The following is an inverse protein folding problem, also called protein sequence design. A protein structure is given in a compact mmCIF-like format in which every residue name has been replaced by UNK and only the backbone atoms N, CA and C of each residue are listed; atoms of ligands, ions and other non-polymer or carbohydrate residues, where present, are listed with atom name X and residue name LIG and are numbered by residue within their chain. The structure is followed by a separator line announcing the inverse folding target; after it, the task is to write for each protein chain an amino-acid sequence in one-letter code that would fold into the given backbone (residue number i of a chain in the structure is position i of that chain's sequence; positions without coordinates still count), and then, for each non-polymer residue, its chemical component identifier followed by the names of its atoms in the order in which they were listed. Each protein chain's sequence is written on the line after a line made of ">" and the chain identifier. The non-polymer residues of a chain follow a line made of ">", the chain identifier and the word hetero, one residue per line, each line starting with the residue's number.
data_IF_971904128668
#
_entry.id   IF_971904128668
#
_cell.length_a   1.000
_cell.length_b   1.000
_cell.length_c   1.000
_cell.angle_alpha   90.00
_cell.angle_beta   90.00
_cell.angle_gamma   90.00
#
_symmetry.space_group_name_H-M   'P 1'
#
loop_
_entity.id
_entity.type
_entity.pdbx_description
1 polymer ?
#
# COMPACT_ATOMS: atom_id res chain seq x y z
N UNK A 1 10.62 -9.09 -5.29
CA UNK A 1 10.15 -7.74 -4.06
C UNK A 1 10.94 -7.84 -3.05
N UNK A 2 11.50 -6.62 -2.91
CA UNK A 2 12.80 -7.07 -1.50
C UNK A 2 12.12 -5.50 -0.59
N UNK A 3 11.54 -5.66 0.95
CA UNK A 3 11.14 -4.48 1.57
C UNK A 3 12.51 -4.63 2.74
N UNK A 4 12.98 -3.43 3.08
CA UNK A 4 14.22 -3.30 3.65
C UNK A 4 15.19 -4.11 3.28
N UNK A 5 15.64 -4.34 2.13
CA UNK A 5 16.78 -5.18 1.92
C UNK A 5 16.11 -6.50 2.53
N UNK A 6 15.57 -7.01 2.47
CA UNK A 6 14.95 -8.54 2.59
C UNK A 6 14.15 -9.02 1.79
N UNK A 7 14.40 -10.33 0.64
CA UNK A 7 13.71 -10.51 -1.07
C UNK A 7 12.51 -11.09 -0.06
N UNK A 8 11.29 -11.13 -0.85
CA UNK A 8 10.21 -11.63 -0.86
C UNK A 8 9.64 -12.39 -1.72
N UNK A 9 9.89 -13.55 -1.66
CA UNK A 9 9.55 -14.25 -3.14
C UNK A 9 8.08 -14.78 -3.30
N UNK A 10 7.95 -14.88 -4.23
CA UNK A 10 6.85 -15.75 -4.98
C UNK A 10 6.77 -14.63 -6.11
N UNK A 11 5.10 -14.47 -6.88
CA UNK A 11 4.68 -14.12 -8.18
C UNK A 11 3.61 -12.86 -6.96
N UNK A 12 3.72 -11.51 -7.57
CA UNK A 12 2.53 -10.86 -7.10
C UNK A 12 1.46 -10.32 -8.38
N UNK A 13 0.84 -10.22 -7.60
CA UNK A 13 -0.27 -9.62 -8.62
C UNK A 13 -0.18 -8.31 -8.57
N UNK A 14 -0.32 -7.50 -7.17
CA UNK A 14 -0.07 -6.64 -6.74
C UNK A 14 0.24 -6.07 -5.33
N UNK A 15 0.98 -5.29 -5.55
CA UNK A 15 1.74 -4.16 -4.72
C UNK A 15 1.40 -2.85 -4.27
N UNK A 16 0.29 -2.59 -3.11
CA UNK A 16 0.09 -1.57 -2.60
C UNK A 16 0.91 -0.82 -1.75
N UNK A 17 1.38 0.35 -1.91
CA UNK A 17 2.05 1.35 -0.95
C UNK A 17 1.16 2.65 -0.40
N UNK A 18 0.78 2.32 0.67
CA UNK A 18 -0.37 3.70 0.80
C UNK A 18 -0.08 4.23 2.32
N UNK A 19 0.55 5.93 1.81
CA UNK A 19 0.54 6.94 2.91
C UNK A 19 -0.11 7.53 3.53
N UNK A 20 -2.08 6.85 2.47
CA UNK A 20 -3.46 7.29 3.18
C UNK A 20 -4.29 6.13 3.12
N UNK A 21 -5.34 6.43 3.76
CA UNK A 21 -6.49 4.97 3.94
C UNK A 21 -7.32 4.68 2.65
N UNK A 22 -7.59 5.84 1.65
CA UNK A 22 -8.46 6.09 0.79
C UNK A 22 -7.80 5.98 -0.89
N UNK A 23 -8.21 5.22 -1.70
CA UNK A 23 -7.74 5.65 -2.97
C UNK A 23 -8.56 5.11 -4.32
N UNK A 24 -8.59 5.49 -5.35
CA UNK A 24 -9.09 4.68 -6.20
C UNK A 24 -10.92 4.73 -6.05
N UNK A 25 -11.22 5.80 -5.74
CA UNK A 25 -12.91 6.19 -5.94
C UNK A 25 -13.56 5.62 -4.05
N UNK A 26 -12.59 5.34 -3.50
CA UNK A 26 -13.25 4.89 -1.67
C UNK A 26 -13.12 3.89 -1.36
N UNK A 27 -12.02 3.02 -1.96
CA UNK A 27 -11.43 2.13 -2.07
C UNK A 27 -10.73 2.41 -1.02
N UNK A 28 -10.52 1.49 0.40
CA UNK A 28 -9.97 1.45 1.43
C UNK A 28 -8.81 0.12 1.79
N UNK A 29 -7.94 -0.20 1.05
CA UNK A 29 -7.57 -1.78 1.37
C UNK A 29 -6.53 -1.06 2.95
N UNK A 30 -6.27 -0.65 2.81
CA UNK A 30 -5.43 -0.57 4.64
C UNK A 30 -5.70 0.58 5.34
N UNK A 31 -7.08 0.03 6.33
CA UNK A 31 -7.23 0.92 6.89
C UNK A 31 -6.82 1.75 7.94
N UNK A 32 -5.79 1.21 8.51
CA UNK A 32 -4.41 1.34 9.40
C UNK A 32 -3.48 2.69 8.83
N UNK A 33 -3.59 2.56 7.74
CA UNK A 33 -2.72 3.66 6.91
C UNK A 33 -3.26 5.30 7.16
N UNK A 34 -1.83 6.06 7.44
CA UNK A 34 -2.07 7.36 8.01
C UNK A 34 -1.24 8.23 7.29
N UNK A 35 -1.31 9.82 6.53
CA UNK A 35 -0.39 10.67 5.97
C UNK A 35 0.31 11.24 7.13
N UNK A 36 0.46 10.92 8.64
CA UNK A 36 0.58 12.25 9.38
C UNK A 36 1.64 11.11 10.57
N UNK A 37 1.75 9.93 10.38
CA UNK A 37 2.77 8.81 10.91
C UNK A 37 3.63 8.64 10.50
N UNK A 38 4.33 9.27 9.59
CA UNK A 38 5.97 9.02 8.73
C UNK A 38 5.89 7.32 8.19
N UNK A 39 4.95 6.45 8.30
CA UNK A 39 4.73 5.22 8.02
C UNK A 39 4.46 5.21 6.88
N UNK A 40 4.61 4.13 5.36
CA UNK A 40 4.52 3.59 4.36
C UNK A 40 3.57 2.26 4.35
N UNK A 41 2.62 2.31 4.26
CA UNK A 41 1.83 0.44 5.00
C UNK A 41 2.00 0.29 3.29
N UNK A 42 2.90 -0.91 3.36
CA UNK A 42 2.69 -1.94 2.49
C UNK A 42 2.13 -3.16 2.02
N UNK A 43 0.98 -3.18 1.18
CA UNK A 43 0.21 -4.28 1.04
C UNK A 43 0.84 -5.11 -0.35
N UNK A 44 1.34 -6.36 0.14
CA UNK A 44 1.74 -7.39 -0.87
C UNK A 44 0.88 -8.40 -1.30
N UNK A 45 -0.23 -8.60 -2.66
CA UNK A 45 -0.69 -9.14 -2.69
C UNK A 45 -0.34 -10.69 -3.79
N UNK A 46 -0.15 -11.81 -3.53
CA UNK A 46 0.16 -12.71 -4.41
C UNK A 46 -0.63 -12.83 -5.70
N UNK A 47 0.16 -13.65 -6.90
CA UNK A 47 -1.00 -13.91 -7.67
C UNK A 47 -1.37 -15.00 -7.32
N UNK A 48 -2.70 -15.08 -7.87
CA UNK A 48 -3.85 -15.58 -7.87
C UNK A 48 -4.93 -16.60 -9.07
N UNK A 49 -5.30 -17.57 -9.30
CA UNK A 49 -6.65 -17.74 -10.18
C UNK A 49 -7.66 -16.14 -10.31
N UNK A 50 -7.80 -15.87 -11.46
CA UNK A 50 -8.96 -15.35 -11.66
C UNK A 50 -10.20 -15.22 -10.88
N UNK A 51 -10.96 -16.50 -10.39
CA UNK A 51 -11.84 -16.49 -9.54
C UNK A 51 -11.55 -16.26 -8.07
N UNK A 52 -10.59 -16.70 -7.91
CA UNK A 52 -9.73 -15.84 -6.04
C UNK A 52 -9.67 -14.47 -6.12
N UNK A 53 -9.23 -14.30 -7.25
CA UNK A 53 -8.77 -12.84 -7.24
C UNK A 53 -10.15 -12.13 -6.98
N UNK A 54 -11.33 -12.57 -8.23
CA UNK A 54 -12.72 -11.62 -7.94
C UNK A 54 -13.25 -12.00 -6.79
N UNK A 55 -13.21 -13.03 -5.74
CA UNK A 55 -13.43 -12.96 -4.27
C UNK A 55 -13.11 -12.43 -3.52
N UNK A 56 -11.55 -11.76 -3.66
CA UNK A 56 -10.84 -11.07 -3.09
C UNK A 56 -10.69 -9.73 -3.38
N UNK A 57 -10.79 -9.03 -4.15
CA UNK A 57 -11.38 -7.23 -4.29
C UNK A 57 -12.18 -7.00 -3.65
N UNK A 58 -13.49 -7.48 -3.24
CA UNK A 58 -14.61 -6.64 -2.38
C UNK A 58 -13.85 -6.74 -1.11
N UNK A 59 -13.55 -7.91 -0.37
CA UNK A 59 -12.77 -7.87 0.89
C UNK A 59 -11.13 -6.67 0.80
N UNK A 60 -10.19 -6.73 -0.15
CA UNK A 60 -9.60 -6.28 -0.30
C UNK A 60 -9.62 -4.44 -0.30
N UNK A 61 -10.80 -4.12 -1.15
CA UNK A 61 -11.64 -2.43 -1.13
C UNK A 61 -12.14 -1.87 -0.03
N UNK A 62 -12.51 -3.05 1.42
CA UNK A 62 -12.96 -2.92 2.53
C UNK A 62 -11.99 -3.08 3.80
N UNK A 63 -10.91 -3.05 3.35
CA UNK A 63 -9.52 -3.41 4.36
C UNK A 63 -9.94 -4.68 5.17
N UNK A 64 -10.19 -5.46 4.59
CA UNK A 64 -10.58 -6.95 4.99
C UNK A 64 -9.39 -7.92 4.41
N UNK A 65 -8.28 -7.28 4.20
CA UNK A 65 -7.28 -8.06 3.73
C UNK A 65 -6.69 -9.40 4.75
N UNK A 66 -7.03 -8.96 6.13
CA UNK A 66 -6.46 -10.07 6.98
C UNK A 66 -7.12 -10.88 7.06
N UNK A 67 -8.26 -11.29 6.55
CA UNK A 67 -9.49 -12.66 6.33
C UNK A 67 -8.50 -13.57 5.15
N UNK A 68 -8.03 -13.20 4.54
CA UNK A 68 -6.79 -13.96 3.71
C UNK A 68 -4.94 -13.76 4.13
N UNK A 69 -4.68 -14.35 4.94
CA UNK A 69 -3.58 -13.95 5.19
C UNK A 69 -2.32 -14.66 4.47
N UNK A 70 -2.91 -15.70 3.93
CA UNK A 70 -2.16 -16.55 2.85
C UNK A 70 -2.20 -16.08 1.07
N UNK A 71 -3.04 -15.02 1.28
CA UNK A 71 -2.74 -14.06 0.10
C UNK A 71 -1.83 -12.67 -0.03
N UNK A 72 -2.79 -12.12 1.34
CA UNK A 72 -2.08 -10.89 1.12
C UNK A 72 -1.76 -10.46 2.54
N UNK A 73 -0.23 -9.81 2.33
CA UNK A 73 0.54 -9.45 3.63
C UNK A 73 0.57 -7.61 3.97
N UNK A 74 0.42 -7.41 5.01
CA UNK A 74 0.96 -6.23 5.16
C UNK A 74 2.08 -5.88 5.97
N UNK A 75 2.61 -4.85 5.72
CA UNK A 75 3.52 -4.42 6.54
C UNK A 75 4.22 -2.81 6.52
N UNK A 76 5.16 -2.46 7.16
CA UNK A 76 6.01 -1.19 6.88
C UNK A 76 7.35 -0.89 6.63
N UNK A 77 7.16 -1.36 5.71
CA UNK A 77 9.17 -0.86 5.20
C UNK A 77 9.53 0.38 4.69
N UNK A 78 10.41 0.54 5.06
CA UNK A 78 10.97 2.17 4.83
C UNK A 78 11.47 2.48 3.37
N UNK A 79 12.17 1.38 2.56
CA UNK A 79 12.39 1.24 1.31
C UNK A 79 11.73 0.20 0.49
N UNK A 80 11.34 -0.21 -0.09
CA UNK A 80 10.29 -1.03 -1.26
C UNK A 80 10.93 -0.81 -2.66
N UNK A 81 11.72 -1.97 -2.76
CA UNK A 81 12.04 -2.20 -4.40
C UNK A 81 11.54 -3.22 -4.93
N UNK A 82 10.50 -3.05 -6.22
CA UNK A 82 10.28 -4.02 -6.84
C UNK A 82 11.29 -4.32 -8.04
N UNK A 83 11.33 -5.42 -9.02
CA UNK A 83 12.35 -5.67 -10.18
C UNK A 83 11.76 -6.57 -10.78
N UNK A 84 11.36 -6.66 -11.73
CA UNK A 84 10.90 -7.59 -12.73
C UNK A 84 11.87 -8.04 -13.58
N UNK A 85 11.50 -9.17 -14.49
CA UNK A 85 12.57 -9.80 -15.41
C UNK A 85 12.11 -9.98 -16.67
N UNK A 86 10.97 -10.69 -16.06
CA UNK A 86 9.91 -10.54 -17.67
C UNK A 86 9.10 -10.26 -17.68
N UNK A 87 8.62 -8.87 -17.54
CA UNK A 87 7.67 -7.68 -18.07
C UNK A 87 7.96 -6.77 -16.97
N UNK A 88 7.68 -5.55 -17.95
CA UNK A 88 7.25 -4.20 -17.25
C UNK A 88 6.33 -4.16 -15.86
N UNK A 89 7.26 -3.30 -14.68
CA UNK A 89 5.80 -2.98 -14.40
C UNK A 89 4.97 -1.77 -14.22
N UNK A 90 3.61 -1.75 -14.23
CA UNK A 90 3.05 -0.77 -14.21
C UNK A 90 3.23 0.20 -13.15
N UNK A 91 3.51 1.10 -12.61
CA UNK A 91 3.12 1.54 -10.84
C UNK A 91 2.77 3.00 -11.41
N UNK A 92 1.32 2.85 -10.45
CA UNK A 92 0.40 3.89 -10.74
C UNK A 92 0.78 4.72 -9.48
N UNK A 93 0.93 5.82 -9.28
CA UNK A 93 1.22 7.14 -8.35
C UNK A 93 0.22 8.35 -8.35
N UNK A 94 -1.47 7.85 -7.62
CA UNK A 94 -2.04 9.29 -7.80
C UNK A 94 -2.41 9.48 -9.34
N UNK A 95 -2.81 8.61 -10.02
CA UNK A 95 -3.63 8.15 -10.74
C UNK A 95 -3.01 8.58 -12.46
N UNK A 96 -1.71 8.77 -11.86
CA UNK A 96 -0.67 8.83 -13.05
C UNK A 96 -0.18 7.19 -13.08
N UNK A 97 0.44 6.79 -14.50
CA UNK A 97 1.09 5.47 -14.69
C UNK A 97 2.23 5.73 -15.28
N UNK A 98 3.18 4.88 -14.94
CA UNK A 98 4.85 5.06 -15.74
C UNK A 98 4.81 3.35 -15.68
N UNK A 99 5.66 3.12 -16.36
CA UNK A 99 6.28 1.69 -16.72
C UNK A 99 7.52 1.70 -16.60
N UNK A 100 8.60 0.71 -15.65
CA UNK A 100 10.03 0.64 -15.77
C UNK A 100 10.13 -1.00 -15.19
N UNK A 101 10.94 -1.69 -15.32
CA UNK A 101 11.78 -3.18 -14.92
C UNK A 101 12.19 -3.11 -13.49
N UNK A 102 12.51 -1.55 -12.78
CA UNK A 102 13.54 -1.65 -11.45
C UNK A 102 12.28 -0.47 -10.75
N UNK A 103 11.31 -0.28 -9.96
CA UNK A 103 11.50 0.49 -9.23
C UNK A 103 11.79 0.42 -7.35
N UNK A 104 12.15 1.83 -7.38
CA UNK A 104 12.51 1.93 -5.70
C UNK A 104 11.34 2.91 -5.40
N UNK A 105 10.86 2.28 -3.83
CA UNK A 105 9.99 4.05 -3.23
C UNK A 105 10.10 3.89 -2.07
N UNK A 106 10.27 4.95 -1.26
CA UNK A 106 10.51 5.23 -0.02
C UNK A 106 9.64 6.31 0.35
N UNK A 107 9.40 6.60 1.87
CA UNK A 107 9.10 7.87 2.21
C UNK A 107 10.13 9.45 1.84
N UNK A 108 9.40 10.07 1.38
CA UNK A 108 10.80 11.63 1.48
C UNK A 108 10.46 12.15 2.39
N UNK A 109 11.68 12.90 3.30
CA UNK A 109 11.82 14.05 4.49
C UNK A 109 10.69 14.70 4.02
N UNK A 110 10.53 15.36 3.14
CA UNK A 110 9.85 16.13 2.69
C UNK A 110 8.22 16.06 3.05
N UNK A 111 7.88 17.18 3.76
CA UNK A 111 6.52 17.43 4.19
C UNK A 111 5.69 18.42 3.47
N UNK A 112 4.35 18.14 3.30
CA UNK A 112 3.47 19.77 2.44
C UNK A 112 2.46 19.89 4.45
N UNK A 113 2.42 20.84 4.12
CA UNK A 113 1.16 21.54 5.20
C UNK A 113 -0.21 21.97 4.38
N UNK A 114 -1.03 20.96 5.08
CA UNK A 114 -2.42 21.24 4.34
C UNK A 114 -2.91 22.15 5.29
N UNK A 115 -3.69 23.53 4.34
CA UNK A 115 -5.10 23.82 5.42
C UNK A 115 -6.02 23.49 4.80
N UNK A 116 -6.83 22.62 6.06
CA UNK A 116 -8.04 22.00 5.82
C UNK A 116 -9.02 22.95 6.51
N UNK A 117 -10.31 22.61 6.19
CA UNK A 117 -11.43 23.43 7.55
C UNK A 117 -11.27 22.47 8.47
N UNK A 118 -11.68 23.85 9.88
CA UNK A 118 -11.09 23.19 11.19
C UNK A 118 -12.78 21.90 11.28
N UNK A 119 -12.44 21.02 11.63
CA UNK A 119 -13.10 19.72 11.89
C UNK A 119 -12.73 18.81 10.77
N UNK A 120 -12.03 18.63 9.63
CA UNK A 120 -11.21 17.58 9.08
C UNK A 120 -10.75 16.84 10.24
N UNK A 121 -10.89 15.28 9.87
CA UNK A 121 -10.53 14.40 10.99
C UNK A 121 -9.15 13.76 10.25
N UNK A 122 -8.66 14.49 9.54
CA UNK A 122 -7.50 14.60 9.48
C UNK A 122 -6.33 15.03 10.56
N UNK A 123 -6.84 15.55 11.48
CA UNK A 123 -6.22 16.61 12.65
C UNK A 123 -6.08 16.27 13.62
N UNK A 124 -6.87 15.12 14.54
CA UNK A 124 -7.14 14.25 15.34
C UNK A 124 -6.26 13.06 15.54
N UNK A 125 -5.15 13.74 16.69
CA UNK A 125 -3.56 13.25 17.24
C UNK A 125 -4.53 12.02 18.40
N UNK A 126 -5.22 11.16 17.84
CA UNK A 126 -5.39 10.40 18.69
C UNK A 126 -4.67 9.26 18.93
N UNK A 127 -3.34 9.36 19.35
CA UNK A 127 -2.38 8.45 20.46
C UNK A 127 -3.37 7.49 20.91
N UNK A 128 -3.30 6.08 20.45
CA UNK A 128 -3.89 4.99 21.55
C UNK A 128 -2.78 4.50 21.71
N UNK A 129 -1.93 4.39 22.99
CA UNK A 129 -0.72 3.03 23.90
C UNK A 129 -0.72 2.02 23.58
N UNK A 130 0.14 1.59 22.51
CA UNK A 130 -0.02 0.16 22.30
C UNK A 130 0.35 -0.72 23.76
N UNK A 131 -0.71 -1.31 23.93
CA UNK A 131 -0.18 -1.89 24.98
C UNK A 131 0.38 -3.52 24.48
#
# INVERSE_FOLDING_TARGET
>A
VWLDGRAVEGEFALVSMCNGRYYGGGSMPVPEARMDDGVLNTLVVKKVSRLTFIKFVNPYSKGQYYKFPHLARCSTPKVIRIRSEKADIVTCLDGECITSDDVTIQLSDKRLNFFGPTGCSCNRTARKPLI
#
